data_IF_994504854743
#
_entry.id   IF_994504854743
#
_cell.length_a   1.000
_cell.length_b   1.000
_cell.length_c   1.000
_cell.angle_alpha   90.00
_cell.angle_beta   90.00
_cell.angle_gamma   90.00
#
_symmetry.space_group_name_H-M   'P 1'
#
loop_
_entity.id
_entity.type
_entity.pdbx_description
1 polymer ?
#
# COMPACT_ATOMS: atom_id res chain seq x y z
N UNK A 1 30.52 31.35 25.11
CA UNK A 1 30.34 29.52 24.90
C UNK A 1 30.65 29.29 23.39
N UNK A 2 30.98 27.95 23.71
CA UNK A 2 31.77 27.31 22.64
C UNK A 2 30.57 26.20 22.45
N UNK A 3 30.41 26.60 21.20
CA UNK A 3 29.49 25.70 20.10
C UNK A 3 30.03 24.53 19.23
N UNK A 4 29.70 24.01 19.57
CA UNK A 4 30.26 22.14 18.91
C UNK A 4 29.35 21.65 18.10
N UNK A 5 29.48 21.54 16.64
CA UNK A 5 28.56 21.22 15.94
C UNK A 5 28.40 19.86 15.59
N UNK A 6 27.28 18.87 15.40
CA UNK A 6 27.18 17.63 15.33
C UNK A 6 27.99 17.21 13.89
N UNK A 7 28.35 16.56 13.64
CA UNK A 7 28.68 15.85 11.62
C UNK A 7 28.35 14.95 11.35
N UNK A 8 27.10 14.89 11.51
CA UNK A 8 25.94 13.72 11.30
C UNK A 8 24.67 14.28 11.27
N UNK A 9 23.67 13.92 10.81
CA UNK A 9 22.46 13.50 11.31
C UNK A 9 22.12 13.00 12.01
N UNK A 10 20.83 13.35 12.81
CA UNK A 10 20.27 12.34 13.54
C UNK A 10 19.54 11.51 13.35
N UNK A 11 19.48 10.05 13.98
CA UNK A 11 19.21 8.79 13.47
C UNK A 11 18.13 8.51 13.57
N UNK A 12 17.22 7.42 13.39
CA UNK A 12 15.98 7.14 13.59
C UNK A 12 15.94 5.59 13.85
N UNK A 13 15.95 5.48 15.09
CA UNK A 13 15.58 3.91 15.79
C UNK A 13 14.64 3.14 15.87
N UNK A 14 13.55 2.04 15.09
CA UNK A 14 12.42 1.36 15.63
C UNK A 14 12.75 0.34 16.55
N UNK A 15 11.75 -0.44 16.78
CA UNK A 15 11.80 -1.72 17.47
C UNK A 15 12.48 -2.97 16.33
N UNK A 16 13.84 -3.73 16.77
CA UNK A 16 14.27 -4.04 16.05
C UNK A 16 13.46 -5.45 15.26
N UNK A 17 13.45 -5.71 14.09
CA UNK A 17 12.70 -6.91 13.46
C UNK A 17 11.50 -6.61 13.17
N UNK A 18 10.67 -5.52 13.07
CA UNK A 18 9.53 -4.72 13.22
C UNK A 18 9.31 -4.10 11.44
N UNK A 19 9.42 -4.33 10.67
CA UNK A 19 9.09 -3.88 9.26
C UNK A 19 7.85 -3.38 8.69
N UNK A 20 6.95 -3.83 9.21
CA UNK A 20 5.48 -3.79 9.12
C UNK A 20 4.52 -3.47 10.29
N UNK A 21 4.06 -2.42 10.19
CA UNK A 21 2.65 -2.10 11.27
C UNK A 21 0.77 -1.95 11.07
N UNK A 22 0.90 -2.36 11.65
CA UNK A 22 -0.91 -2.86 11.57
C UNK A 22 -1.60 -1.33 12.27
N UNK A 23 -2.97 -1.23 11.82
CA UNK A 23 -3.72 -0.32 12.59
C UNK A 23 -3.57 -0.96 14.18
N UNK A 24 -3.64 -0.05 15.02
CA UNK A 24 -3.67 -0.65 16.68
C UNK A 24 -2.75 -1.09 16.99
N UNK A 25 -1.67 -1.11 16.62
CA UNK A 25 0.00 -1.68 17.20
C UNK A 25 0.03 0.19 17.77
N UNK A 26 1.08 -0.05 18.87
CA UNK A 26 1.91 1.16 19.35
C UNK A 26 3.10 1.10 18.92
N UNK A 27 3.53 1.78 18.22
CA UNK A 27 5.09 2.03 17.48
C UNK A 27 5.89 3.01 18.32
N UNK A 28 7.02 2.36 18.69
CA UNK A 28 8.16 3.02 19.23
C UNK A 28 9.13 3.16 18.69
N UNK A 29 9.59 4.71 18.51
CA UNK A 29 10.85 4.96 17.65
C UNK A 29 11.96 6.21 18.87
N UNK A 30 13.24 5.96 18.58
CA UNK A 30 14.14 6.54 19.16
C UNK A 30 14.28 7.45 18.16
N UNK A 31 15.15 8.80 18.63
CA UNK A 31 15.39 9.84 17.54
C UNK A 31 16.95 10.04 18.05
N UNK A 32 18.07 9.74 18.36
CA UNK A 32 19.36 9.88 18.78
C UNK A 32 20.13 11.27 17.99
N UNK A 33 20.36 11.92 18.79
CA UNK A 33 20.98 12.98 17.94
C UNK A 33 22.60 12.39 17.65
N UNK A 34 23.48 13.09 17.05
CA UNK A 34 24.60 13.24 17.43
C UNK A 34 25.71 13.97 18.17
N UNK A 35 26.43 13.56 18.57
CA UNK A 35 27.29 14.09 19.63
C UNK A 35 27.73 16.06 19.68
N UNK A 36 27.36 16.77 20.66
CA UNK A 36 27.20 18.20 20.61
C UNK A 36 27.33 18.84 21.68
N UNK A 37 27.35 20.33 21.44
CA UNK A 37 27.41 21.46 22.40
C UNK A 37 27.20 22.36 22.12
N UNK A 38 25.65 22.99 22.70
CA UNK A 38 24.89 22.30 23.55
C UNK A 38 24.18 21.37 23.26
N UNK A 39 23.92 20.01 23.75
CA UNK A 39 23.08 19.01 22.89
C UNK A 39 22.19 19.27 22.06
N UNK A 40 22.34 18.76 20.79
CA UNK A 40 20.90 19.01 19.99
C UNK A 40 19.22 19.06 20.77
N UNK A 41 18.46 20.35 20.16
CA UNK A 41 16.88 20.33 20.57
C UNK A 41 16.15 19.49 19.30
N UNK A 42 16.16 17.73 19.88
CA UNK A 42 15.25 17.54 18.92
C UNK A 42 13.35 17.27 18.79
N UNK A 43 12.79 16.93 17.66
CA UNK A 43 11.49 17.15 17.40
C UNK A 43 11.27 16.26 16.48
N UNK A 44 9.70 15.80 16.75
CA UNK A 44 9.21 14.76 15.50
C UNK A 44 8.12 15.55 15.14
N UNK A 45 7.80 14.51 13.98
CA UNK A 45 6.62 15.05 12.86
C UNK A 45 6.24 13.57 12.31
N UNK A 46 5.00 13.80 12.43
CA UNK A 46 4.27 12.88 11.57
C UNK A 46 3.57 13.53 10.25
N UNK A 47 4.18 12.66 8.79
CA UNK A 47 3.58 13.39 7.50
C UNK A 47 3.73 14.76 6.98
N UNK A 48 4.64 15.52 8.04
CA UNK A 48 5.06 16.72 8.04
C UNK A 48 4.27 17.67 9.14
N UNK A 49 3.82 17.05 10.19
CA UNK A 49 2.99 18.13 11.07
C UNK A 49 3.33 17.67 12.26
N UNK A 50 3.67 18.44 13.22
CA UNK A 50 4.48 18.57 14.48
C UNK A 50 3.73 17.31 15.42
N UNK A 51 4.31 16.59 16.26
CA UNK A 51 3.79 15.56 17.05
C UNK A 51 3.61 16.03 18.39
N UNK A 52 2.21 15.63 18.76
CA UNK A 52 1.88 16.40 20.36
C UNK A 52 3.15 15.41 21.22
N UNK A 53 3.16 16.97 22.64
CA UNK A 53 4.03 16.66 23.61
C UNK A 53 3.70 15.12 24.02
N UNK A 54 2.63 14.88 24.17
CA UNK A 54 1.62 13.41 24.96
C UNK A 54 2.22 11.71 24.15
N UNK A 55 2.56 12.30 23.03
CA UNK A 55 3.58 10.83 22.48
C UNK A 55 5.00 11.14 22.34
N UNK A 56 5.56 12.00 22.99
CA UNK A 56 7.34 12.49 23.08
C UNK A 56 7.59 11.36 24.52
N UNK A 57 8.85 11.17 24.52
CA UNK A 57 9.40 10.46 25.62
C UNK A 57 11.08 11.15 26.04
N UNK A 58 11.18 12.00 26.67
CA UNK A 58 12.36 12.22 26.88
C UNK A 58 12.30 14.30 26.69
N UNK A 59 13.36 15.05 26.69
CA UNK A 59 14.55 14.77 25.69
C UNK A 59 15.09 13.96 27.10
N UNK A 60 16.13 13.32 26.73
CA UNK A 60 17.56 12.70 27.98
C UNK A 60 18.60 12.97 26.99
N UNK A 61 19.88 12.80 28.25
CA UNK A 61 20.79 13.23 27.50
C UNK A 61 21.74 11.68 27.95
N UNK A 62 21.81 11.06 26.99
CA UNK A 62 22.35 9.45 27.32
C UNK A 62 23.63 9.66 27.60
N UNK A 63 24.55 10.39 26.38
CA UNK A 63 26.23 10.16 26.59
C UNK A 63 26.54 11.37 26.84
N UNK A 64 27.34 11.43 27.83
CA UNK A 64 28.62 12.83 27.91
C UNK A 64 29.90 11.80 27.31
N UNK A 65 30.60 12.52 26.35
CA UNK A 65 31.94 12.00 26.32
C UNK A 65 33.40 13.04 26.77
N UNK A 66 34.12 12.97 26.56
CA UNK A 66 35.48 13.11 27.50
C UNK A 66 36.09 14.47 27.12
N UNK A 67 35.01 15.36 25.85
CA UNK A 67 35.27 16.54 25.61
C UNK A 67 33.97 17.34 26.23
N UNK A 68 33.33 16.34 26.78
CA UNK A 68 31.64 17.03 27.01
C UNK A 68 30.73 17.25 26.44
N UNK A 69 31.12 16.91 25.17
CA UNK A 69 29.63 16.75 23.98
C UNK A 69 28.52 15.65 24.28
N UNK A 70 27.31 16.09 24.19
CA UNK A 70 26.09 15.89 24.65
C UNK A 70 25.61 15.04 23.60
N UNK A 71 25.25 13.70 23.47
CA UNK A 71 23.89 12.77 22.75
C UNK A 71 23.07 13.37 23.41
N UNK A 72 22.00 13.58 22.47
CA UNK A 72 20.06 13.55 22.77
C UNK A 72 19.35 12.31 22.40
N UNK A 73 18.07 12.27 23.17
CA UNK A 73 17.74 11.04 22.55
C UNK A 73 15.94 11.44 22.29
N UNK A 74 15.25 11.47 21.97
CA UNK A 74 13.34 11.80 21.47
C UNK A 74 12.93 10.54 21.43
N UNK A 75 11.87 9.76 21.80
CA UNK A 75 11.74 9.23 22.08
C UNK A 75 9.79 9.18 21.41
N UNK A 76 9.56 8.47 20.68
CA UNK A 76 8.19 8.66 20.20
C UNK A 76 7.36 7.50 20.44
N UNK A 77 6.54 7.55 21.00
CA UNK A 77 5.55 6.33 21.05
C UNK A 77 3.64 6.73 21.07
N UNK A 78 3.16 6.10 20.10
CA UNK A 78 1.76 6.11 19.99
C UNK A 78 1.13 5.26 19.25
N UNK A 79 -0.54 4.81 19.36
CA UNK A 79 -1.00 4.11 18.88
C UNK A 79 -1.27 4.22 16.96
N UNK A 80 -1.38 3.84 16.25
CA UNK A 80 -1.26 3.60 15.16
C UNK A 80 -2.71 3.64 14.62
N UNK A 81 -3.27 4.39 13.88
CA UNK A 81 -4.57 4.65 13.38
C UNK A 81 -4.41 4.97 12.24
N UNK A 82 -5.72 4.60 10.94
CA UNK A 82 -6.02 5.38 9.79
C UNK A 82 -5.79 6.57 9.33
N UNK A 83 -5.85 7.13 10.22
CA UNK A 83 -5.71 8.86 10.20
C UNK A 83 -3.96 9.10 10.19
N UNK A 84 -2.79 8.21 10.58
CA UNK A 84 -1.90 8.38 10.64
C UNK A 84 -1.38 7.75 9.36
N UNK A 85 -1.77 7.31 8.19
CA UNK A 85 -1.36 6.96 6.86
C UNK A 85 -2.08 7.95 5.79
N UNK A 86 -1.40 8.94 5.10
CA UNK A 86 -1.58 9.53 3.96
C UNK A 86 -1.29 8.66 2.53
N UNK A 87 -1.73 8.81 2.02
CA UNK A 87 -1.22 7.87 0.35
C UNK A 87 -0.91 6.21 0.84
N UNK A 88 -1.21 5.60 1.57
CA UNK A 88 -1.03 4.18 1.84
C UNK A 88 0.47 3.99 2.71
N UNK A 89 1.08 5.37 3.22
CA UNK A 89 2.26 5.10 4.05
C UNK A 89 2.12 6.28 5.14
N UNK A 90 3.03 5.96 6.07
CA UNK A 90 2.76 6.67 7.27
C UNK A 90 4.83 7.27 7.57
N UNK A 91 5.02 8.28 7.39
CA UNK A 91 5.84 9.48 7.37
C UNK A 91 6.42 9.84 8.81
N UNK A 92 7.94 9.30 9.15
CA UNK A 92 8.10 9.57 10.13
C UNK A 92 8.99 10.66 10.46
N UNK A 93 9.23 11.90 10.86
CA UNK A 93 10.78 12.85 10.24
C UNK A 93 11.15 13.16 11.83
N UNK A 94 12.44 12.89 12.11
CA UNK A 94 13.01 13.89 13.10
C UNK A 94 13.88 15.20 12.69
N UNK A 95 13.98 16.11 13.25
CA UNK A 95 15.14 17.35 13.22
C UNK A 95 15.59 17.21 14.40
N UNK A 96 16.80 17.67 14.01
CA UNK A 96 17.83 17.68 15.20
C UNK A 96 18.15 19.37 14.87
N UNK A 97 18.60 20.08 15.66
CA UNK A 97 18.61 21.51 15.91
C UNK A 97 19.60 22.39 16.57
N UNK A 98 20.38 22.93 16.68
CA UNK A 98 21.23 24.17 18.01
C UNK A 98 21.08 25.40 16.95
N UNK A 99 20.39 26.48 18.01
CA UNK A 99 20.05 27.46 17.70
C UNK A 99 19.85 28.14 16.14
N UNK A 100 20.54 28.89 15.63
CA UNK A 100 20.20 29.51 14.24
C UNK A 100 21.56 28.99 13.24
N UNK A 101 22.72 27.70 13.41
CA UNK A 101 24.04 27.33 13.22
C UNK A 101 23.72 26.06 12.90
N UNK A 102 22.68 24.98 13.20
CA UNK A 102 23.08 23.50 12.27
C UNK A 102 21.01 22.80 12.76
N UNK A 103 20.68 22.95 11.18
CA UNK A 103 19.65 21.74 11.19
C UNK A 103 19.76 20.22 10.20
N UNK A 104 19.33 19.19 10.89
CA UNK A 104 19.76 18.07 9.97
C UNK A 104 18.65 17.30 10.18
N UNK A 105 17.65 16.73 9.34
CA UNK A 105 17.09 15.76 10.03
C UNK A 105 17.03 14.19 9.51
N UNK A 106 16.08 13.12 9.59
CA UNK A 106 16.48 11.97 9.10
C UNK A 106 14.65 11.61 9.11
N UNK A 107 14.54 10.78 7.82
CA UNK A 107 12.71 10.42 7.72
C UNK A 107 12.72 9.20 7.42
N UNK A 108 12.09 8.17 7.90
CA UNK A 108 11.08 6.85 7.74
C UNK A 108 10.24 7.26 6.73
N UNK A 109 9.76 6.46 5.78
CA UNK A 109 8.54 6.12 4.98
C UNK A 109 8.51 4.33 5.46
N UNK A 110 7.35 4.39 6.02
CA UNK A 110 7.12 2.83 6.49
C UNK A 110 5.58 2.56 5.23
N UNK A 111 5.07 1.50 4.64
CA UNK A 111 4.18 0.99 3.58
C UNK A 111 3.48 0.66 5.12
N UNK A 112 1.99 1.06 5.05
CA UNK A 112 0.70 0.21 5.87
C UNK A 112 0.43 -1.10 5.12
N UNK A 113 -0.08 -1.64 5.44
CA UNK A 113 -0.66 -3.07 5.20
C UNK A 113 -1.78 -3.10 3.79
N UNK A 114 -0.96 -3.21 2.69
CA UNK A 114 -2.05 -3.30 1.93
C UNK A 114 -3.43 -4.69 1.87
N UNK A 115 -4.37 -3.51 1.89
CA UNK A 115 -5.93 -4.95 2.04
C UNK A 115 -5.42 -5.91 0.76
N UNK A 116 -5.38 -7.32 0.96
CA UNK A 116 -5.27 -8.47 0.41
C UNK A 116 -6.61 -8.06 -0.66
N UNK A 117 -6.56 -8.07 -1.61
CA UNK A 117 -7.74 -7.69 -2.61
C UNK A 117 -7.60 -9.37 -2.92
N UNK A 118 -8.90 -10.14 -2.40
CA UNK A 118 -9.33 -11.01 -2.64
C UNK A 118 -9.98 -11.07 -3.32
N UNK A 119 -9.58 -11.84 -5.02
CA UNK A 119 -10.16 -12.36 -5.85
C UNK A 119 -11.69 -12.74 -5.94
N UNK A 120 -12.45 -11.82 -6.44
CA UNK A 120 -14.14 -12.12 -6.25
C UNK A 120 -13.77 -13.43 -7.36
N UNK A 121 -14.65 -14.52 -6.58
CA UNK A 121 -15.08 -15.44 -7.50
C UNK A 121 -16.55 -15.40 -8.20
N UNK A 122 -16.15 -15.13 -9.24
CA UNK A 122 -17.57 -14.83 -10.57
C UNK A 122 -17.98 -16.12 -10.38
N UNK A 123 -19.21 -16.47 -9.94
CA UNK A 123 -19.97 -17.58 -10.43
C UNK A 123 -20.43 -17.61 -11.36
N UNK A 124 -19.48 -18.76 -11.96
CA UNK A 124 -20.23 -18.68 -13.55
C UNK A 124 -21.54 -19.37 -12.90
N UNK A 125 -22.77 -18.90 -13.72
CA UNK A 125 -23.80 -19.46 -13.95
C UNK A 125 -23.95 -20.65 -14.94
N UNK A 126 -23.83 -21.93 -14.45
CA UNK A 126 -24.25 -23.27 -14.92
C UNK A 126 -25.81 -23.45 -15.83
N UNK A 127 -25.81 -22.64 -17.16
CA UNK A 127 -26.92 -22.58 -18.23
C UNK A 127 -27.98 -24.09 -18.38
N UNK A 128 -28.45 -24.66 -17.50
CA UNK A 128 -29.20 -26.03 -17.90
C UNK A 128 -30.09 -26.18 -19.21
N UNK A 129 -29.18 -26.73 -20.35
CA UNK A 129 -30.22 -26.80 -21.36
C UNK A 129 -31.33 -28.14 -21.07
N UNK A 130 -32.30 -27.64 -20.39
CA UNK A 130 -33.33 -28.88 -20.58
C UNK A 130 -33.65 -28.87 -22.01
N UNK A 131 -32.87 -30.03 -22.76
CA UNK A 131 -33.70 -30.78 -24.36
C UNK A 131 -35.08 -31.17 -23.73
N UNK A 132 -36.27 -31.14 -24.10
CA UNK A 132 -37.49 -31.50 -24.10
C UNK A 132 -37.34 -32.33 -25.54
N UNK A 133 -37.07 -33.70 -25.59
CA UNK A 133 -37.25 -34.72 -26.68
C UNK A 133 -38.59 -35.04 -26.67
N UNK A 134 -39.12 -34.44 -27.79
CA UNK A 134 -40.55 -35.00 -27.85
C UNK A 134 -40.87 -36.24 -29.22
N UNK A 135 -40.66 -37.38 -28.97
CA UNK A 135 -40.61 -38.08 -30.02
C UNK A 135 -41.89 -38.83 -30.34
N UNK A 136 -42.53 -38.91 -31.66
CA UNK A 136 -43.71 -39.33 -31.81
C UNK A 136 -43.50 -40.17 -32.66
N UNK A 137 -44.58 -41.67 -31.86
CA UNK A 137 -44.43 -42.76 -32.26
C UNK A 137 -44.99 -42.90 -33.97
N UNK A 138 -45.09 -43.85 -34.55
CA UNK A 138 -45.22 -44.83 -35.62
C UNK A 138 -44.36 -45.00 -37.28
N UNK A 139 -44.06 -46.30 -37.72
CA UNK A 139 -44.67 -47.30 -37.87
C UNK A 139 -44.58 -47.90 -38.93
N UNK A 140 -43.85 -48.62 -39.84
CA UNK A 140 -44.29 -48.83 -40.83
C UNK A 140 -42.88 -49.24 -41.99
N UNK A 141 -42.84 -50.40 -42.58
CA UNK A 141 -41.74 -51.04 -43.22
C UNK A 141 -42.15 -50.71 -44.80
N UNK A 142 -41.13 -50.85 -45.48
CA UNK A 142 -41.32 -51.00 -47.26
C UNK A 142 -40.27 -50.34 -48.25
N UNK A 143 -39.38 -51.54 -48.24
CA UNK A 143 -38.40 -51.42 -49.28
C UNK A 143 -38.57 -50.39 -51.16
N UNK A 144 -37.81 -49.42 -51.38
CA UNK A 144 -37.05 -49.55 -52.95
C UNK A 144 -37.64 -48.62 -54.12
N UNK A 145 -36.49 -48.34 -54.70
CA UNK A 145 -35.92 -47.72 -56.25
C UNK A 145 -36.51 -46.62 -56.57
N UNK A 146 -35.20 -46.04 -56.93
CA UNK A 146 -34.86 -45.77 -58.59
C UNK A 146 -35.82 -44.46 -58.86
N UNK A 147 -34.73 -43.37 -59.55
CA UNK A 147 -34.71 -42.77 -60.80
C UNK A 147 -35.46 -41.21 -60.59
N UNK A 148 -34.38 -40.47 -60.71
CA UNK A 148 -34.86 -39.31 -61.08
C UNK A 148 -35.31 -39.13 -62.55
N UNK A 149 -36.63 -37.75 -63.50
CA UNK A 149 -36.06 -37.06 -63.49
C UNK A 149 -36.49 -35.35 -63.48
N UNK A 150 -36.43 -34.53 -64.32
CA UNK A 150 -36.94 -33.00 -65.00
C UNK A 150 -37.28 -32.36 -64.07
N UNK A 151 -36.73 -31.18 -64.49
CA UNK A 151 -37.19 -30.07 -65.59
C UNK A 151 -38.03 -28.70 -65.56
N UNK A 152 -37.97 -27.70 -64.94
CA UNK A 152 -38.28 -26.71 -64.50
C UNK A 152 -37.73 -25.44 -64.56
N UNK A 153 -36.78 -25.55 -65.27
CA UNK A 153 -36.20 -24.34 -66.37
C UNK A 153 -37.29 -22.80 -66.61
N UNK A 154 -36.36 -21.86 -66.54
CA UNK A 154 -36.78 -20.62 -67.15
C UNK A 154 -37.58 -19.45 -66.37
N UNK A 155 -37.19 -18.15 -66.81
CA UNK A 155 -37.36 -17.06 -66.50
C UNK A 155 -37.78 -16.22 -65.90
N UNK A 156 -36.75 -15.81 -64.98
CA UNK A 156 -36.80 -14.37 -64.55
C UNK A 156 -35.36 -13.15 -65.06
N UNK A 157 -35.58 -13.26 -66.15
CA UNK A 157 -35.37 -12.12 -67.17
C UNK A 157 -36.20 -11.23 -67.17
N UNK A 158 -36.03 -9.84 -67.05
CA UNK A 158 -36.99 -8.66 -66.94
C UNK A 158 -36.88 -7.93 -65.09
N UNK A 159 -35.60 -7.90 -64.64
CA UNK A 159 -34.60 -6.78 -64.10
C UNK A 159 -33.25 -6.77 -64.09
N UNK A 160 -32.45 -6.21 -65.04
CA UNK A 160 -32.09 -4.79 -64.60
C UNK A 160 -31.48 -4.26 -66.22
N UNK A 161 -32.62 -3.24 -66.63
CA UNK A 161 -32.15 -2.69 -67.42
C UNK A 161 -33.03 -0.99 -67.57
N UNK A 162 -31.85 -0.43 -66.37
CA UNK A 162 -31.75 0.86 -66.33
C UNK A 162 -30.31 0.93 -66.09
#
# INVERSE_FOLDING_TARGET
MVTALPEDGPIITGRPGRHRYQVGDVVRFNCTSAKSKPAAMLSWFINGDPVDTQYLRGPHITEVDREGLETAVLGLEFRLRTKHFKRGDLKIKCLATIATVYWKSNELSIEGERPLKMPVMESRETRAQGHTHAEHILGGSGSSNMLAPCIFLLMTSILILR
#
